data_IF_158316360927
#
_entry.id   IF_158316360927
#
_cell.length_a   1.000
_cell.length_b   1.000
_cell.length_c   1.000
_cell.angle_alpha   90.00
_cell.angle_beta   90.00
_cell.angle_gamma   90.00
#
_symmetry.space_group_name_H-M   'P 1'
#
loop_
_entity.id
_entity.type
_entity.pdbx_description
1 polymer ?
#
# COMPACT_ATOMS: atom_id res chain seq x y z
N UNK A 1 -2.59 24.77 -27.80
CA UNK A 1 -2.87 23.29 -27.25
C UNK A 1 -2.16 22.86 -25.78
N UNK A 2 -2.30 22.77 -24.70
CA UNK A 2 -0.89 22.58 -23.99
C UNK A 2 -1.76 21.41 -23.41
N UNK A 3 -0.22 20.53 -23.24
CA UNK A 3 -0.68 18.54 -23.25
C UNK A 3 -0.80 18.54 -21.49
N UNK A 4 -1.96 18.13 -21.87
CA UNK A 4 -2.52 17.91 -19.62
C UNK A 4 -2.63 15.99 -20.14
N UNK A 5 -1.31 15.74 -19.39
CA UNK A 5 -1.25 14.10 -19.31
C UNK A 5 -0.29 13.90 -18.22
N UNK A 6 0.14 14.83 -17.82
CA UNK A 6 1.20 14.41 -16.21
C UNK A 6 0.93 14.22 -15.57
N UNK A 7 -0.12 14.91 -14.79
CA UNK A 7 -0.89 14.59 -13.09
C UNK A 7 -1.66 13.82 -12.24
N UNK A 8 -2.40 12.80 -13.36
CA UNK A 8 -3.01 12.03 -13.04
C UNK A 8 -2.95 11.07 -12.12
N UNK A 9 -1.67 10.50 -12.30
CA UNK A 9 -0.93 9.15 -11.66
C UNK A 9 -0.66 9.18 -9.72
N UNK A 10 -0.57 10.17 -9.48
CA UNK A 10 -0.36 10.70 -8.10
C UNK A 10 -2.27 10.30 -7.37
N UNK A 11 -3.14 10.83 -8.12
CA UNK A 11 -4.31 11.09 -7.24
C UNK A 11 -4.81 9.77 -6.73
N UNK A 12 -4.54 8.25 -7.31
CA UNK A 12 -5.75 7.08 -6.91
C UNK A 12 -4.97 6.38 -6.23
N UNK A 13 -3.73 6.63 -5.63
CA UNK A 13 -2.87 5.72 -4.31
C UNK A 13 -3.48 7.06 -2.92
N UNK A 14 -3.73 8.16 -3.03
CA UNK A 14 -4.06 8.77 -2.29
C UNK A 14 -5.21 8.43 -1.74
N UNK A 15 -6.41 8.75 -3.01
CA UNK A 15 -7.34 8.53 -2.64
C UNK A 15 -7.56 7.36 -1.50
N UNK A 16 -7.17 5.98 -2.08
CA UNK A 16 -7.01 4.92 -1.38
C UNK A 16 -6.62 4.86 0.29
N UNK A 17 -5.48 5.42 0.06
CA UNK A 17 -4.93 5.23 1.54
C UNK A 17 -5.77 6.75 2.45
N UNK A 18 -6.47 7.51 2.20
CA UNK A 18 -6.39 8.47 2.77
C UNK A 18 -8.47 8.32 2.83
N UNK A 19 -8.85 6.52 2.49
CA UNK A 19 -10.36 6.57 2.28
C UNK A 19 -10.61 5.78 3.95
N UNK A 20 -11.57 6.85 4.20
CA UNK A 20 -12.23 6.15 5.57
C UNK A 20 -13.21 4.79 5.42
N UNK A 21 -13.13 4.01 5.19
CA UNK A 21 -13.90 2.85 5.15
C UNK A 21 -13.46 1.42 5.70
N UNK A 22 -14.22 0.88 6.15
CA UNK A 22 -13.86 -0.43 6.72
C UNK A 22 -13.27 -1.54 6.23
N UNK A 23 -14.04 -1.43 4.69
CA UNK A 23 -13.44 -2.64 3.86
C UNK A 23 -12.73 -2.01 2.70
N UNK A 24 -12.10 -2.16 2.23
CA UNK A 24 -11.25 -1.57 0.90
C UNK A 24 -10.77 -2.58 -0.43
N UNK A 25 -11.64 -2.55 -1.67
CA UNK A 25 -10.74 -3.62 -2.35
C UNK A 25 -10.30 -2.63 -3.74
N UNK A 26 -9.21 -2.94 -4.10
CA UNK A 26 -8.34 -2.29 -4.93
C UNK A 26 -8.17 -2.85 -6.67
N UNK A 27 -9.22 -2.94 -7.54
CA UNK A 27 -8.91 -3.69 -8.91
C UNK A 27 -7.50 -2.52 -9.75
N UNK A 28 -6.95 -2.91 -9.93
CA UNK A 28 -5.69 -2.37 -10.91
C UNK A 28 -4.85 -3.58 -12.19
N UNK A 29 -4.79 -3.21 -12.92
CA UNK A 29 -3.83 -4.37 -13.78
C UNK A 29 -2.22 -4.90 -13.62
N UNK A 30 -1.73 -5.69 -14.12
CA UNK A 30 -0.69 -6.36 -13.68
C UNK A 30 0.96 -5.07 -13.53
N UNK A 31 1.19 -4.86 -13.02
CA UNK A 31 2.59 -3.75 -12.31
C UNK A 31 2.14 -2.59 -12.23
N UNK A 32 0.74 -2.40 -11.52
CA UNK A 32 0.00 -1.39 -11.04
C UNK A 32 0.77 -0.85 -9.89
N UNK A 33 1.54 -1.43 -9.09
CA UNK A 33 2.10 -1.22 -7.82
C UNK A 33 1.14 -1.33 -6.39
N UNK A 34 0.09 -2.27 -6.57
CA UNK A 34 -0.80 -2.50 -5.98
C UNK A 34 -0.06 -2.95 -4.38
N UNK A 35 1.22 -3.83 -4.46
CA UNK A 35 1.96 -4.06 -3.26
C UNK A 35 2.58 -2.79 -2.43
N UNK A 36 3.50 -1.50 -3.92
CA UNK A 36 4.66 -1.23 -3.35
C UNK A 36 3.86 -0.12 -3.23
N UNK A 37 2.68 0.61 -3.75
CA UNK A 37 1.91 2.36 -3.68
C UNK A 37 0.53 2.46 -3.36
N UNK A 38 0.37 0.79 -2.42
CA UNK A 38 -1.06 0.70 -1.55
C UNK A 38 -0.70 0.22 -0.31
N UNK A 39 -0.04 -1.43 -0.76
CA UNK A 39 -0.39 -1.84 0.52
C UNK A 39 0.47 -1.46 1.55
N UNK A 40 2.23 -1.24 1.11
CA UNK A 40 3.13 -1.19 1.57
C UNK A 40 2.67 0.41 2.68
N UNK A 41 2.50 1.38 1.81
CA UNK A 41 2.23 2.86 2.52
C UNK A 41 1.12 2.42 3.30
N UNK A 42 -0.12 1.34 3.00
CA UNK A 42 -1.11 1.74 4.00
C UNK A 42 -0.96 0.46 5.74
N UNK A 43 0.17 -0.41 5.04
CA UNK A 43 0.57 -0.80 6.43
C UNK A 43 1.60 -0.04 7.47
N UNK A 44 2.47 1.02 6.65
CA UNK A 44 3.07 2.29 7.36
C UNK A 44 2.20 3.35 7.90
N UNK A 45 1.35 3.26 7.49
CA UNK A 45 -0.05 4.49 7.38
C UNK A 45 -0.40 3.89 9.03
N UNK A 46 -0.96 2.63 9.01
CA UNK A 46 -1.59 2.23 10.32
C UNK A 46 -0.57 1.90 11.32
N UNK A 47 0.94 1.95 11.23
CA UNK A 47 1.94 1.82 12.05
C UNK A 47 2.32 3.04 12.63
N UNK A 48 2.67 3.89 12.10
CA UNK A 48 3.17 5.16 12.09
C UNK A 48 2.25 6.59 12.31
N UNK A 49 1.09 6.40 11.83
CA UNK A 49 0.34 7.32 12.35
C UNK A 49 -0.99 7.18 12.70
N UNK A 50 -1.35 6.12 12.50
CA UNK A 50 -2.66 5.49 13.50
C UNK A 50 -2.09 4.17 14.33
N UNK A 51 -0.73 4.45 15.18
CA UNK A 51 0.12 3.95 16.05
C UNK A 51 -0.66 2.68 16.61
N UNK A 52 -0.78 1.65 15.25
CA UNK A 52 -1.34 0.40 15.93
C UNK A 52 -0.14 -0.51 15.99
N UNK A 53 -0.16 -1.18 16.84
CA UNK A 53 0.83 -2.03 17.15
C UNK A 53 1.17 -2.91 16.07
N UNK A 54 2.35 -3.45 15.76
CA UNK A 54 2.12 -4.27 14.19
C UNK A 54 1.69 -5.83 14.15
N UNK A 55 1.69 -6.40 15.77
CA UNK A 55 1.30 -7.83 15.89
C UNK A 55 -0.29 -7.78 16.11
N UNK A 56 -0.74 -6.56 16.02
CA UNK A 56 -2.47 -6.52 15.12
C UNK A 56 -2.49 -5.96 13.81
N UNK A 57 -1.38 -6.50 13.42
CA UNK A 57 -2.57 -6.16 11.68
C UNK A 57 -1.65 -7.59 10.94
N UNK A 58 -2.62 -8.19 10.48
CA UNK A 58 -2.14 -9.56 9.20
C UNK A 58 -2.40 -9.12 7.65
N UNK A 59 -0.63 -9.28 7.26
CA UNK A 59 -0.77 -9.21 5.92
C UNK A 59 -0.52 -10.38 5.42
N UNK A 60 -1.57 -11.24 4.23
CA UNK A 60 -1.83 -12.61 3.75
C UNK A 60 -1.59 -12.20 2.46
N UNK A 61 -0.82 -13.18 2.01
CA UNK A 61 -0.48 -13.85 0.34
C UNK A 61 -0.40 -15.31 -0.01
N UNK A 62 -0.41 -15.38 -1.08
CA UNK A 62 -0.96 -16.60 -1.60
C UNK A 62 0.50 -17.63 -2.12
N UNK A 63 1.75 -16.76 -2.30
CA UNK A 63 2.98 -17.51 -1.84
C UNK A 63 3.90 -17.32 -0.56
N UNK A 64 4.91 -18.66 -0.23
CA UNK A 64 5.57 -18.14 1.18
C UNK A 64 7.09 -16.94 0.37
N UNK A 65 7.53 -17.30 -1.34
CA UNK A 65 8.40 -16.41 -1.57
C UNK A 65 7.74 -14.75 -1.80
N UNK A 66 6.31 -14.61 -2.03
CA UNK A 66 5.71 -13.14 -2.31
C UNK A 66 5.09 -13.02 -0.09
N UNK A 67 5.35 -13.76 0.76
CA UNK A 67 5.15 -13.38 1.85
C UNK A 67 6.18 -12.90 2.36
N UNK A 68 7.30 -13.28 2.01
CA UNK A 68 8.79 -13.07 2.53
C UNK A 68 9.24 -11.92 2.09
N UNK A 69 8.71 -11.74 1.11
CA UNK A 69 9.32 -10.42 -0.27
C UNK A 69 8.44 -9.22 1.03
N UNK A 70 7.22 -9.28 1.01
CA UNK A 70 6.24 -8.28 1.48
C UNK A 70 7.06 -8.21 2.91
N UNK A 71 7.42 -9.28 3.60
CA UNK A 71 7.42 -8.79 5.05
C UNK A 71 9.27 -7.76 4.88
N UNK A 72 10.18 -8.12 4.12
CA UNK A 72 11.14 -7.86 4.03
C UNK A 72 10.81 -6.23 3.78
N UNK A 73 10.15 -5.65 2.83
CA UNK A 73 9.75 -4.87 2.34
C UNK A 73 8.96 -3.80 3.16
N UNK A 74 8.13 -4.39 4.10
CA UNK A 74 7.71 -3.52 5.44
C UNK A 74 8.78 -3.34 6.19
N UNK A 75 9.67 -3.96 6.31
CA UNK A 75 10.44 -4.40 7.47
C UNK A 75 11.09 -3.06 6.71
N UNK A 76 11.40 -3.20 5.67
CA UNK A 76 12.38 -2.15 4.87
C UNK A 76 11.46 -0.61 4.83
N UNK A 77 10.42 -0.57 4.65
CA UNK A 77 9.88 0.78 5.08
C UNK A 77 9.21 1.43 6.37
N UNK A 78 9.85 0.74 7.37
CA UNK A 78 9.15 1.06 8.18
C UNK A 78 10.35 1.56 9.73
N UNK A 79 11.10 0.52 10.01
CA UNK A 79 12.24 -0.09 10.75
C UNK A 79 13.67 0.22 10.29
N UNK A 80 13.82 1.12 9.03
CA UNK A 80 15.06 1.60 8.69
C UNK A 80 15.67 3.34 9.18
#
# INVERSE_FOLDING_TARGET
MKNVNNQQNNNDYNKILLANAEKICVIAGAGSGKTTKVLIPKAKQLIEVDEIEPNKILLLSFSRLSAIDLQRKIKKSVFV
#
